data_IF_500648357801
#
_entry.id   IF_500648357801
#
_cell.length_a   1.000
_cell.length_b   1.000
_cell.length_c   1.000
_cell.angle_alpha   90.00
_cell.angle_beta   90.00
_cell.angle_gamma   90.00
#
_symmetry.space_group_name_H-M   'P 1'
#
loop_
_entity.id
_entity.type
_entity.pdbx_description
1 polymer ?
#
# COMPACT_ATOMS: atom_id res chain seq x y z
N UNK A 1 1.10 13.74 -9.78
CA UNK A 1 1.29 12.67 -9.46
C UNK A 1 0.35 11.95 -8.58
N UNK A 2 0.21 10.85 -8.72
CA UNK A 2 -0.88 9.71 -8.43
C UNK A 2 -1.37 10.59 -6.98
N UNK A 3 -0.70 10.46 -6.02
CA UNK A 3 -0.74 10.56 -4.85
C UNK A 3 -0.77 12.80 -4.53
N UNK A 4 -0.88 13.39 -5.30
CA UNK A 4 -0.75 14.70 -4.75
C UNK A 4 -1.77 15.15 -4.41
N UNK A 5 -2.60 14.91 -4.89
CA UNK A 5 -4.18 15.80 -3.76
C UNK A 5 -4.81 15.03 -2.28
N UNK A 6 -3.38 14.04 -2.13
CA UNK A 6 -4.02 13.58 -0.72
C UNK A 6 -2.99 14.50 0.49
N UNK A 7 -3.94 14.35 1.66
CA UNK A 7 -2.92 14.84 2.88
C UNK A 7 -1.95 14.26 3.24
N UNK A 8 -0.67 14.89 3.74
CA UNK A 8 0.66 14.17 3.62
C UNK A 8 0.65 12.94 4.78
N UNK A 9 -0.35 12.88 6.02
CA UNK A 9 -0.46 12.31 6.80
C UNK A 9 -1.09 10.76 6.30
N UNK A 10 -2.23 11.14 5.48
CA UNK A 10 -3.08 10.21 4.69
C UNK A 10 -2.09 9.13 3.61
N UNK A 11 -0.89 9.87 2.78
CA UNK A 11 0.16 9.47 2.13
C UNK A 11 1.12 8.27 2.68
N UNK A 12 1.02 8.88 4.24
CA UNK A 12 2.29 8.21 5.24
C UNK A 12 1.48 6.65 5.38
N UNK A 13 0.17 7.10 5.83
CA UNK A 13 -0.88 5.71 6.06
C UNK A 13 -1.46 4.63 4.59
N UNK A 14 -1.34 5.28 3.64
CA UNK A 14 -0.94 4.26 2.81
C UNK A 14 0.31 3.58 2.37
N UNK A 15 1.58 4.42 2.62
CA UNK A 15 2.27 4.23 2.66
C UNK A 15 2.76 2.75 3.11
N UNK A 16 2.39 3.12 4.59
CA UNK A 16 2.20 1.76 5.71
C UNK A 16 1.33 0.41 5.04
N UNK A 17 0.04 0.98 4.75
CA UNK A 17 -0.10 -0.59 4.37
C UNK A 17 0.03 -1.24 3.06
N UNK A 18 0.45 -0.36 1.98
CA UNK A 18 1.10 -0.70 0.80
C UNK A 18 2.46 -1.86 0.88
N UNK A 19 3.23 -1.21 2.04
CA UNK A 19 4.55 -1.69 2.48
C UNK A 19 4.01 -3.27 3.39
N UNK A 20 2.92 -3.18 3.62
CA UNK A 20 2.46 -4.59 4.58
C UNK A 20 1.77 -5.28 3.66
N UNK A 21 0.76 -4.78 2.60
CA UNK A 21 0.56 -5.93 1.43
C UNK A 21 1.92 -6.10 0.52
N UNK A 22 2.43 -5.82 0.38
CA UNK A 22 3.80 -6.43 -0.14
C UNK A 22 4.76 -7.52 0.44
N UNK A 23 4.85 -7.03 2.44
CA UNK A 23 5.65 -8.20 2.75
C UNK A 23 4.68 -9.34 3.50
N UNK A 24 3.12 -9.07 3.10
CA UNK A 24 2.18 -10.38 3.16
C UNK A 24 2.41 -11.53 1.82
N UNK A 25 2.27 -10.62 0.76
CA UNK A 25 2.90 -10.51 -0.85
C UNK A 25 4.30 -11.81 -0.56
N UNK A 26 5.20 -11.32 0.02
CA UNK A 26 5.91 -11.92 -0.33
C UNK A 26 6.35 -13.15 0.88
N UNK A 27 5.40 -13.07 1.68
CA UNK A 27 5.61 -14.16 2.79
C UNK A 27 5.25 -15.62 2.16
N UNK A 28 4.02 -15.35 1.12
CA UNK A 28 3.39 -16.36 0.39
C UNK A 28 4.51 -16.87 -0.97
N UNK A 29 5.21 -15.80 -1.91
CA UNK A 29 5.25 -15.89 -3.10
C UNK A 29 7.03 -15.57 -3.06
N UNK A 30 7.50 -15.43 -2.01
CA UNK A 30 9.13 -15.50 -2.03
C UNK A 30 8.99 -13.80 -1.86
N UNK A 31 10.48 -13.93 -1.45
CA UNK A 31 10.87 -12.07 -0.75
C UNK A 31 11.52 -11.58 -2.64
N UNK A 32 11.39 -11.72 -3.72
CA UNK A 32 11.54 -11.37 -5.09
C UNK A 32 10.68 -9.98 -5.28
N UNK A 33 9.52 -10.41 -4.51
CA UNK A 33 8.53 -9.21 -4.14
C UNK A 33 8.87 -8.20 -4.13
N UNK A 34 9.72 -8.63 -3.06
CA UNK A 34 9.80 -6.86 -2.07
C UNK A 34 11.66 -6.54 -2.58
N UNK A 35 11.94 -7.40 -3.30
CA UNK A 35 13.19 -7.13 -3.55
C UNK A 35 12.84 -6.64 -5.09
N UNK A 36 12.80 -7.17 -5.70
CA UNK A 36 13.02 -6.65 -7.04
C UNK A 36 11.35 -7.22 -7.71
N UNK A 37 10.12 -6.42 -7.65
CA UNK A 37 9.13 -6.83 -7.68
C UNK A 37 9.05 -6.30 -9.52
N UNK A 38 9.15 -5.59 -10.31
CA UNK A 38 9.58 -5.57 -11.43
C UNK A 38 10.34 -6.65 -12.45
N UNK A 39 11.38 -7.18 -11.88
CA UNK A 39 12.02 -8.53 -12.49
C UNK A 39 11.20 -10.08 -12.48
N UNK A 40 10.03 -10.27 -11.23
CA UNK A 40 9.35 -11.09 -11.45
C UNK A 40 9.48 -12.03 -13.03
N UNK A 41 8.72 -12.70 -12.56
CA UNK A 41 8.40 -13.69 -14.03
C UNK A 41 6.91 -13.11 -14.50
N UNK A 42 6.43 -13.20 -15.68
CA UNK A 42 5.24 -12.65 -15.92
C UNK A 42 4.21 -13.75 -15.74
N UNK A 43 4.41 -15.39 -15.22
CA UNK A 43 3.31 -15.93 -15.01
C UNK A 43 3.02 -15.74 -13.60
N UNK A 44 4.21 -15.25 -12.18
CA UNK A 44 4.18 -15.63 -11.32
C UNK A 44 3.45 -13.82 -11.03
N UNK A 45 4.22 -12.68 -11.72
CA UNK A 45 3.28 -11.55 -11.64
C UNK A 45 1.84 -11.74 -11.94
N UNK A 46 0.92 -12.67 -12.51
CA UNK A 46 0.46 -12.17 -13.02
C UNK A 46 -0.81 -12.90 -12.47
N UNK A 47 -0.60 -14.02 -11.47
CA UNK A 47 -0.70 -14.81 -10.55
C UNK A 47 -1.38 -13.91 -9.05
N UNK A 48 0.09 -13.52 -8.86
CA UNK A 48 -0.01 -12.30 -7.85
C UNK A 48 -1.02 -11.21 -8.05
N UNK A 49 -1.29 -10.53 -9.59
CA UNK A 49 -2.10 -9.51 -9.47
C UNK A 49 -3.00 -10.04 -9.91
N UNK A 50 -3.93 -11.49 -9.92
CA UNK A 50 -5.18 -11.54 -9.66
C UNK A 50 -5.73 -11.94 -8.67
N UNK A 51 -4.56 -12.58 -7.61
CA UNK A 51 -4.81 -12.48 -6.04
C UNK A 51 -5.05 -11.33 -5.71
N UNK A 52 -4.63 -10.15 -6.10
CA UNK A 52 -5.02 -8.74 -5.37
C UNK A 52 -6.14 -7.90 -6.02
N UNK A 53 -6.48 -8.40 -7.36
CA UNK A 53 -7.71 -8.17 -8.16
C UNK A 53 -9.21 -8.56 -7.49
N UNK A 54 -9.15 -9.24 -6.86
CA UNK A 54 -9.80 -10.39 -5.90
C UNK A 54 -10.28 -9.04 -4.48
N UNK A 55 -9.55 -8.46 -3.67
CA UNK A 55 -9.52 -7.97 -2.80
C UNK A 55 -9.86 -6.33 -3.48
N UNK A 56 -9.22 -6.13 -4.44
CA UNK A 56 -9.80 -4.63 -4.88
C UNK A 56 -11.50 -4.68 -5.28
N UNK A 57 -11.80 -5.73 -6.05
CA UNK A 57 -12.98 -6.11 -6.45
C UNK A 57 -14.36 -5.98 -4.47
N UNK A 58 -13.61 -6.45 -4.03
CA UNK A 58 -14.42 -6.37 -2.31
C UNK A 58 -14.10 -5.47 -2.10
N UNK A 59 -13.40 -4.69 -2.16
CA UNK A 59 -12.90 -2.74 -1.42
C UNK A 59 -13.67 -1.86 -2.68
N UNK A 60 -13.76 -2.25 -3.66
CA UNK A 60 -14.62 -1.13 -4.33
C UNK A 60 -16.71 -1.74 -3.93
N UNK A 61 -16.82 -2.52 -3.69
CA UNK A 61 -18.19 -3.15 -3.18
C UNK A 61 -18.39 -2.66 -1.97
N UNK A 62 -17.29 -2.21 -1.22
CA UNK A 62 -17.16 -2.06 0.07
C UNK A 62 -17.68 -0.01 0.35
N UNK A 63 -16.89 0.17 -0.80
CA UNK A 63 -16.68 1.63 -1.09
C UNK A 63 -18.28 1.67 -1.44
N UNK A 64 -19.12 1.35 -2.06
CA UNK A 64 -20.33 1.55 -2.59
C UNK A 64 -21.27 1.49 -1.74
N UNK A 65 -21.38 0.68 -0.63
CA UNK A 65 -21.75 0.44 0.54
C UNK A 65 -21.87 1.23 1.48
N UNK A 66 -20.45 2.23 1.59
CA UNK A 66 -20.20 3.50 2.48
C UNK A 66 -20.54 5.19 1.59
N UNK A 67 -20.67 4.91 0.78
CA UNK A 67 -20.91 6.04 -0.35
C UNK A 67 -21.85 7.08 0.68
N UNK A 68 -23.10 6.38 1.56
CA UNK A 68 -23.51 7.54 2.72
C UNK A 68 -22.81 8.00 3.62
N UNK A 69 -22.05 7.81 3.69
CA UNK A 69 -20.38 8.45 5.14
C UNK A 69 -19.94 9.32 4.53
N UNK A 70 -20.08 10.53 5.46
CA UNK A 70 -19.69 11.92 5.43
C UNK A 70 -17.70 11.55 5.52
N UNK A 71 -17.27 12.70 4.49
CA UNK A 71 -16.05 12.68 4.67
C UNK A 71 -15.12 13.09 6.14
N UNK A 72 -14.09 12.14 6.15
CA UNK A 72 -13.18 11.98 7.34
C UNK A 72 -13.69 10.54 8.52
N UNK A 73 -14.47 10.12 7.92
CA UNK A 73 -15.08 9.20 8.46
C UNK A 73 -14.22 8.06 8.81
N UNK A 74 -13.56 7.38 9.40
CA UNK A 74 -12.35 6.38 9.73
C UNK A 74 -12.55 5.14 9.01
N UNK A 75 -13.80 4.28 8.71
CA UNK A 75 -14.05 3.52 7.93
C UNK A 75 -13.78 3.90 6.52
N UNK A 76 -14.62 4.70 6.03
CA UNK A 76 -14.25 5.25 4.79
C UNK A 76 -12.85 5.37 4.39
N UNK A 77 -12.32 6.07 4.81
CA UNK A 77 -11.25 6.83 4.88
C UNK A 77 -10.17 5.14 4.59
N UNK A 78 -10.18 4.28 5.80
CA UNK A 78 -9.77 3.13 6.01
C UNK A 78 -9.85 2.36 4.70
N UNK A 79 -10.88 2.25 4.28
CA UNK A 79 -11.35 1.17 2.87
C UNK A 79 -10.54 1.94 1.67
N UNK A 80 -10.75 3.53 1.61
CA UNK A 80 -9.92 4.10 0.51
C UNK A 80 -8.27 4.16 0.78
N UNK A 81 -7.56 4.14 1.65
CA UNK A 81 -6.68 4.00 1.94
C UNK A 81 -6.17 2.00 1.42
N UNK A 82 -6.66 1.23 1.91
CA UNK A 82 -6.34 -0.13 1.53
C UNK A 82 -6.99 -0.02 -0.26
N UNK A 83 -7.74 0.31 -0.77
CA UNK A 83 -7.80 0.47 -1.97
C UNK A 83 -6.72 0.88 -2.40
N UNK A 84 -6.06 2.43 -2.45
CA UNK A 84 -5.03 3.18 -3.24
C UNK A 84 -3.22 1.80 -3.00
N UNK A 85 -3.88 1.57 -1.28
CA UNK A 85 -2.51 0.85 -1.31
C UNK A 85 -2.40 -0.89 -2.11
N UNK A 86 -3.75 -1.37 -2.13
CA UNK A 86 -3.68 -2.25 -3.22
C UNK A 86 -3.70 -1.86 -4.60
N UNK A 87 -3.96 -1.17 -5.13
CA UNK A 87 -3.89 -0.25 -6.65
C UNK A 87 -2.34 -0.26 -6.95
N UNK A 88 -1.46 0.33 -5.35
CA UNK A 88 -0.11 0.52 -5.73
C UNK A 88 0.59 -0.78 -5.79
N UNK A 89 0.06 -1.73 -5.30
CA UNK A 89 1.56 -3.07 -5.39
C UNK A 89 1.00 -3.28 -6.51
N UNK A 90 -0.27 -3.33 -6.86
CA UNK A 90 -0.69 -4.41 -8.62
C UNK A 90 0.03 -3.41 -9.62
N UNK A 91 -0.08 -2.24 -9.37
CA UNK A 91 0.84 -1.52 -10.21
C UNK A 91 2.68 -1.63 -10.45
N UNK A 92 2.70 -1.92 -9.28
CA UNK A 92 4.45 -2.12 -9.26
C UNK A 92 4.83 -3.39 -9.46
N UNK A 93 3.46 -4.80 -9.12
CA UNK A 93 3.92 -5.43 -10.00
C UNK A 93 3.63 -6.03 -11.11
N UNK A 94 2.86 -5.23 -11.98
CA UNK A 94 2.11 -5.07 -13.27
C UNK A 94 3.38 -4.77 -14.11
N UNK A 95 4.19 -3.64 -13.54
CA UNK A 95 5.45 -3.29 -14.21
C UNK A 95 6.66 -4.57 -14.49
N UNK A 96 6.42 -5.84 -14.34
CA UNK A 96 6.96 -7.23 -14.69
C UNK A 96 6.35 -7.88 -16.01
N UNK A 97 5.19 -7.16 -15.74
CA UNK A 97 4.31 -7.70 -17.70
C UNK A 97 4.22 -6.77 -18.57
N UNK A 98 4.66 -4.97 -18.51
CA UNK A 98 4.33 -4.12 -19.27
C UNK A 98 5.42 -2.69 -18.30
N UNK A 99 7.04 -3.07 -18.71
CA UNK A 99 7.70 -2.12 -18.49
C UNK A 99 7.06 -0.26 -18.59
N UNK A 100 6.03 -0.32 -19.09
CA UNK A 100 5.49 1.64 -19.25
C UNK A 100 4.84 2.18 -18.51
N UNK A 101 4.67 1.32 -17.36
CA UNK A 101 3.92 2.27 -16.29
C UNK A 101 5.28 2.36 -15.06
N UNK A 102 6.42 1.71 -15.49
CA UNK A 102 7.51 1.79 -14.12
C UNK A 102 8.00 3.24 -13.42
N UNK A 103 7.78 4.58 -14.39
CA UNK A 103 8.00 5.70 -14.63
C UNK A 103 6.85 6.65 -13.44
N UNK A 104 5.72 6.03 -13.45
CA UNK A 104 4.64 6.21 -12.89
C UNK A 104 4.58 5.81 -11.40
N UNK A 105 4.68 4.59 -11.08
CA UNK A 105 4.81 3.58 -10.30
C UNK A 105 5.93 3.86 -8.92
N UNK A 106 7.04 4.73 -9.96
CA UNK A 106 8.34 5.52 -9.14
C UNK A 106 7.82 6.29 -8.07
N UNK A 107 7.36 7.47 -9.59
CA UNK A 107 7.09 8.84 -8.80
C UNK A 107 5.82 8.63 -7.65
N UNK A 108 5.05 7.59 -8.03
CA UNK A 108 4.05 7.07 -6.98
C UNK A 108 4.41 7.22 -5.59
N UNK A 109 5.48 5.64 -5.52
CA UNK A 109 6.16 5.70 -4.31
C UNK A 109 6.97 6.39 -3.96
N UNK A 110 7.26 7.26 -4.32
CA UNK A 110 8.33 8.67 -4.71
C UNK A 110 7.85 9.65 -3.75
N UNK A 111 6.60 9.88 -3.57
CA UNK A 111 5.62 10.87 -3.17
C UNK A 111 4.76 10.18 -1.64
N UNK A 112 4.59 9.21 -1.88
CA UNK A 112 4.32 8.39 -0.47
C UNK A 112 5.46 8.52 0.61
N UNK A 113 6.78 8.09 0.09
CA UNK A 113 7.84 8.12 1.08
C UNK A 113 8.64 9.95 1.36
N UNK A 114 8.18 10.69 0.58
CA UNK A 114 8.28 12.01 1.14
C UNK A 114 7.49 12.21 1.95
N UNK A 115 6.22 11.82 2.45
CA UNK A 115 5.39 11.74 3.66
C UNK A 115 6.02 11.42 4.46
N UNK A 116 6.88 10.27 4.91
CA UNK A 116 7.04 9.80 6.10
C UNK A 116 7.54 10.61 7.33
N UNK A 117 7.33 11.88 6.94
CA UNK A 117 7.74 12.76 8.54
C UNK A 117 6.47 12.96 9.39
N UNK A 118 5.25 12.49 8.53
CA UNK A 118 3.59 12.19 8.91
C UNK A 118 3.24 10.96 9.63
N UNK A 119 4.22 10.25 10.28
CA UNK A 119 3.97 8.64 10.39
C UNK A 119 3.08 8.34 11.42
N UNK A 120 3.55 9.59 12.40
CA UNK A 120 2.67 9.31 13.70
C UNK A 120 1.60 9.92 13.55
N UNK A 121 1.09 11.00 12.79
CA UNK A 121 -0.11 11.00 12.47
C UNK A 121 -1.33 9.98 11.31
N UNK A 122 -0.60 9.24 10.40
CA UNK A 122 -0.71 8.13 9.88
C UNK A 122 -1.10 6.88 10.88
N UNK A 123 0.08 6.83 11.89
CA UNK A 123 -0.54 5.52 12.60
C UNK A 123 -1.99 5.87 13.86
N UNK A 124 -2.00 7.07 13.70
CA UNK A 124 -3.38 7.50 14.81
C UNK A 124 -4.61 7.24 13.76
N UNK A 125 -4.20 7.37 12.38
CA UNK A 125 -5.02 7.59 11.94
C UNK A 125 -5.81 5.80 11.38
N UNK A 126 -4.76 5.24 11.08
CA UNK A 126 -4.68 3.70 10.97
C UNK A 126 -5.41 2.74 12.42
N UNK A 127 -5.24 3.36 13.66
CA UNK A 127 -5.69 3.16 14.64
C UNK A 127 -6.93 3.11 14.95
N UNK A 128 -7.41 4.75 14.88
CA UNK A 128 -8.67 4.90 14.55
C UNK A 128 -9.62 4.31 13.79
N UNK A 129 -8.99 3.55 12.47
CA UNK A 129 -9.37 2.67 11.82
C UNK A 129 -10.13 1.45 12.58
N UNK A 130 -8.84 1.01 13.35
CA UNK A 130 -8.83 -0.35 13.76
C UNK A 130 -10.27 -0.34 15.16
N UNK A 131 -10.06 1.02 15.95
CA UNK A 131 -10.69 0.87 17.11
C UNK A 131 -12.18 0.71 16.44
N UNK A 132 -12.95 1.83 15.56
CA UNK A 132 -14.06 1.82 15.16
C UNK A 132 -14.63 0.33 14.38
N UNK A 133 -14.05 -0.22 13.81
CA UNK A 133 -14.11 -1.61 12.78
C UNK A 133 -13.79 -2.64 13.33
N UNK A 134 -13.29 -2.98 14.56
CA UNK A 134 -12.08 -4.35 14.79
C UNK A 134 -11.44 -5.04 14.23
N UNK A 135 -11.43 -4.14 13.15
CA UNK A 135 -10.21 -4.68 12.01
C UNK A 135 -8.94 -4.10 11.72
N UNK A 136 -7.74 -5.22 11.92
CA UNK A 136 -6.55 -4.71 11.31
C UNK A 136 -6.56 -3.98 10.04
N UNK A 137 -5.73 -2.52 10.20
CA UNK A 137 -5.53 -1.53 9.26
C UNK A 137 -4.68 -2.54 7.95
N UNK A 138 -3.82 -3.12 8.60
CA UNK A 138 -3.24 -4.21 7.93
C UNK A 138 -3.21 -5.62 7.91
N UNK A 139 -2.61 -6.63 6.21
CA UNK A 139 -2.64 -7.59 6.05
C UNK A 139 -2.32 -8.70 7.65
N UNK A 140 -3.83 -9.99 7.51
CA UNK A 140 -3.73 -11.02 8.26
C UNK A 140 -2.14 -11.54 8.14
N UNK A 141 -1.81 -11.64 9.45
CA UNK A 141 -0.42 -12.11 9.91
C UNK A 141 0.61 -11.36 9.51
N UNK A 142 0.47 -9.82 9.40
CA UNK A 142 1.61 -8.74 9.40
C UNK A 142 1.51 -7.97 11.15
N UNK A 143 2.21 -7.53 11.93
CA UNK A 143 2.13 -6.93 12.94
C UNK A 143 2.02 -5.45 12.35
N UNK A 144 0.56 -5.45 13.10
CA UNK A 144 -0.24 -3.89 13.45
C UNK A 144 -0.04 -3.51 14.62
N UNK A 145 0.88 -3.46 15.76
CA UNK A 145 1.42 -2.35 16.53
C UNK A 145 2.13 -1.23 16.30
N UNK A 146 1.67 -0.24 17.13
CA UNK A 146 1.85 1.16 16.62
C UNK A 146 3.33 1.42 16.08
N UNK A 147 4.25 0.88 17.30
CA UNK A 147 5.53 0.66 16.24
C UNK A 147 6.07 0.37 15.04
N UNK A 148 5.43 -1.53 14.71
CA UNK A 148 5.39 -1.69 13.49
C UNK A 148 4.41 -0.64 12.46
N UNK A 149 3.72 -0.54 12.61
CA UNK A 149 2.49 0.01 11.95
C UNK A 149 3.76 2.07 11.49
N UNK A 150 4.43 2.70 12.74
CA UNK A 150 5.30 3.06 12.50
C UNK A 150 6.25 3.52 11.83
N UNK A 151 7.06 2.11 11.67
CA UNK A 151 8.18 1.63 10.91
C UNK A 151 7.90 1.54 9.25
N UNK A 152 6.86 0.92 9.45
CA UNK A 152 5.92 0.69 7.91
C UNK A 152 6.01 1.89 6.74
N UNK A 153 5.34 3.18 8.03
CA UNK A 153 5.15 4.03 7.46
C UNK A 153 6.48 5.23 7.57
N UNK A 154 7.36 5.20 7.85
CA UNK A 154 8.63 5.36 7.46
C UNK A 154 9.58 4.93 6.64
N UNK A 155 9.59 3.81 5.96
CA UNK A 155 10.51 3.33 5.51
C UNK A 155 10.13 2.32 3.99
N UNK A 156 10.89 3.09 3.17
CA UNK A 156 10.61 2.55 1.77
C UNK A 156 11.17 1.48 1.15
N UNK A 157 9.97 0.70 0.77
CA UNK A 157 10.25 -0.77 0.03
C UNK A 157 11.82 -0.68 -0.17
N UNK A 158 12.45 -1.88 0.27
CA UNK A 158 13.79 -2.47 -0.42
C UNK A 158 14.08 -2.14 -2.17
N UNK A 159 12.85 -2.25 -3.14
CA UNK A 159 13.28 -2.26 -4.41
C UNK A 159 13.64 -0.61 -4.95
N UNK A 160 13.03 0.37 -4.26
CA UNK A 160 13.01 1.82 -4.02
C UNK A 160 14.38 1.87 -3.42
N UNK A 161 15.13 1.93 -2.39
CA UNK A 161 16.72 1.98 -1.30
C UNK A 161 17.52 1.36 -2.44
N UNK A 162 17.46 0.34 -3.12
CA UNK A 162 18.31 -0.06 -4.27
C UNK A 162 18.38 0.90 -5.36
N UNK A 163 17.28 1.48 -5.38
CA UNK A 163 17.84 2.63 -7.07
C UNK A 163 18.50 4.15 -6.23
N UNK A 164 18.18 4.09 -5.15
CA UNK A 164 18.87 5.59 -4.55
C UNK A 164 20.61 5.41 -3.61
N UNK A 165 20.70 4.26 -3.81
CA UNK A 165 22.30 3.77 -3.77
C UNK A 165 23.35 3.36 -4.74
N UNK A 166 22.48 4.30 -6.07
CA UNK A 166 23.43 3.80 -7.81
C UNK A 166 23.48 5.16 -8.42
N UNK A 167 22.77 6.12 -7.86
CA UNK A 167 22.68 7.56 -8.27
C UNK A 167 23.62 8.40 -7.50
#
# INVERSE_FOLDING_TARGET
GAFAGQPPAERAAIMAVANAILASVAARHGDAVLLRPAALRKDEAAAIIAELSVSITKLSLSLDRLSDRDFGDPVLDGVHRQMRATELVVGTLGTALDPSGKRIVAEAWSALYGARRHAKAAVAALLAFQEETGISPVPEGVPSRPADLLAMATTAPPFLRARTAAA
#
